data_IF_551874234528
#
_entry.id   IF_551874234528
#
_cell.length_a   1.000
_cell.length_b   1.000
_cell.length_c   1.000
_cell.angle_alpha   90.00
_cell.angle_beta   90.00
_cell.angle_gamma   90.00
#
_symmetry.space_group_name_H-M   'P 1'
#
loop_
_entity.id
_entity.type
_entity.pdbx_description
1 polymer ?
#
# COMPACT_ATOMS: atom_id res chain seq x y z
N UNK A 1 -11.96 12.92 -13.91
CA UNK A 1 -10.96 13.75 -13.82
C UNK A 1 -9.72 12.88 -13.06
N UNK A 2 -9.73 12.22 -11.83
CA UNK A 2 -9.17 11.36 -10.82
C UNK A 2 -8.71 10.34 -12.24
N UNK A 3 -9.55 9.52 -12.61
CA UNK A 3 -9.91 8.52 -13.54
C UNK A 3 -8.60 8.47 -14.18
N UNK A 4 -8.87 9.71 -15.36
CA UNK A 4 -7.40 9.60 -16.47
C UNK A 4 -6.44 9.96 -15.57
N UNK A 5 -6.36 11.22 -14.16
CA UNK A 5 -4.78 11.41 -14.05
C UNK A 5 -4.44 10.54 -13.20
N UNK A 6 -4.86 9.69 -12.87
CA UNK A 6 -4.57 8.31 -12.50
C UNK A 6 -3.89 6.77 -13.65
N UNK A 7 -3.66 7.66 -14.73
CA UNK A 7 -3.23 6.69 -15.75
C UNK A 7 -2.42 7.41 -16.90
N UNK A 8 -1.78 8.84 -16.08
CA UNK A 8 -1.28 9.69 -16.90
C UNK A 8 0.54 9.13 -16.95
N UNK A 9 1.12 9.38 -18.19
CA UNK A 9 2.18 9.18 -18.42
C UNK A 9 3.39 9.47 -17.82
N UNK A 10 2.61 10.50 -16.76
CA UNK A 10 4.31 11.04 -15.72
C UNK A 10 3.69 10.17 -14.18
N UNK A 11 4.36 9.69 -13.75
CA UNK A 11 4.44 9.22 -11.96
C UNK A 11 3.92 9.85 -11.15
N UNK A 12 4.85 11.63 -11.49
CA UNK A 12 4.51 12.38 -10.38
C UNK A 12 2.91 12.62 -10.20
N UNK A 13 2.31 12.92 -11.43
CA UNK A 13 0.82 12.93 -11.48
C UNK A 13 0.25 11.68 -11.08
N UNK A 14 0.79 10.92 -10.97
CA UNK A 14 -0.02 9.47 -10.67
C UNK A 14 0.21 9.39 -9.09
N UNK A 15 1.33 9.85 -8.77
CA UNK A 15 1.47 9.86 -7.13
C UNK A 15 0.55 11.05 -6.42
N UNK A 16 0.26 11.94 -7.14
CA UNK A 16 -0.03 13.27 -6.64
C UNK A 16 -1.75 12.41 -6.35
N UNK A 17 -2.52 11.41 -7.38
CA UNK A 17 -3.71 11.11 -6.93
C UNK A 17 -3.45 9.76 -5.86
N UNK A 18 -2.58 9.38 -5.47
CA UNK A 18 -2.32 8.41 -4.87
C UNK A 18 -2.42 8.77 -3.21
N UNK A 19 -1.82 10.11 -3.09
CA UNK A 19 -1.32 11.29 -2.24
C UNK A 19 -3.12 11.74 -1.67
N UNK A 20 -3.72 12.15 -2.33
CA UNK A 20 -4.89 12.53 -2.32
C UNK A 20 -5.67 11.62 -1.46
N UNK A 21 -6.20 12.20 0.01
CA UNK A 21 -6.81 11.21 0.64
C UNK A 21 -8.13 11.16 0.12
N UNK A 22 -8.78 11.67 -1.11
CA UNK A 22 -10.13 11.57 -0.98
C UNK A 22 -10.45 11.04 -2.57
N UNK A 23 -9.14 10.13 -2.94
CA UNK A 23 -9.17 9.70 -4.13
C UNK A 23 -9.94 8.73 -4.10
N UNK A 24 -10.72 7.90 -5.10
CA UNK A 24 -11.68 6.88 -4.75
C UNK A 24 -11.35 5.45 -4.84
N UNK A 25 -11.67 4.61 -4.03
CA UNK A 25 -11.41 3.46 -3.43
C UNK A 25 -10.58 2.53 -4.99
N UNK A 26 -11.39 2.41 -6.02
CA UNK A 26 -11.22 1.77 -7.21
C UNK A 26 -9.62 2.19 -7.81
N UNK A 27 -9.81 3.63 -7.95
CA UNK A 27 -8.49 4.08 -8.66
C UNK A 27 -7.28 3.98 -7.49
N UNK A 28 -7.06 4.03 -6.01
CA UNK A 28 -6.39 3.00 -5.37
C UNK A 28 -6.32 2.08 -5.62
N UNK A 29 -6.95 1.02 -5.95
CA UNK A 29 -6.84 -0.54 -6.68
C UNK A 29 -5.63 -0.60 -7.68
N UNK A 30 -6.63 0.57 -8.67
CA UNK A 30 -5.33 0.38 -9.86
C UNK A 30 -4.16 0.94 -9.20
N UNK A 31 -3.99 2.09 -8.75
CA UNK A 31 -2.48 2.73 -8.12
C UNK A 31 -1.29 1.64 -7.60
N UNK A 32 -2.30 1.02 -7.11
CA UNK A 32 -1.72 -0.57 -6.17
C UNK A 32 -0.53 -1.49 -6.56
N UNK A 33 -1.07 -1.42 -8.39
CA UNK A 33 -0.54 -1.98 -9.14
C UNK A 33 0.72 -1.08 -9.88
N UNK A 34 0.94 0.13 -9.69
CA UNK A 34 1.35 0.78 -10.57
C UNK A 34 2.80 0.58 -11.26
N UNK A 35 3.72 1.08 -11.95
CA UNK A 35 5.06 0.62 -12.30
C UNK A 35 5.87 1.20 -11.60
N UNK A 36 5.63 2.44 -11.19
CA UNK A 36 6.53 3.27 -10.13
C UNK A 36 6.20 2.73 -8.60
N UNK A 37 7.52 2.88 -7.92
CA UNK A 37 7.12 2.36 -6.73
C UNK A 37 6.51 3.47 -5.77
N UNK A 38 7.14 4.66 -6.01
CA UNK A 38 6.77 5.81 -5.06
C UNK A 38 4.98 6.08 -5.30
N UNK A 39 4.58 5.89 -6.31
CA UNK A 39 2.99 6.10 -6.48
C UNK A 39 2.48 4.31 -5.64
N UNK A 40 2.82 3.10 -5.56
CA UNK A 40 2.32 2.44 -5.34
C UNK A 40 2.78 2.44 -3.55
N UNK A 41 3.72 3.14 -3.15
CA UNK A 41 4.18 3.49 -1.61
C UNK A 41 3.35 4.56 -1.21
N UNK A 42 2.61 5.86 -2.10
CA UNK A 42 1.98 6.62 -1.59
C UNK A 42 0.52 6.27 -2.02
N UNK A 43 0.21 4.87 -2.51
CA UNK A 43 -1.24 4.25 -2.44
C UNK A 43 -1.24 3.45 -1.25
N UNK A 44 0.00 2.61 -0.23
CA UNK A 44 0.21 1.89 0.26
C UNK A 44 -0.05 2.88 1.75
N UNK A 45 0.41 4.24 2.11
CA UNK A 45 -0.03 5.24 2.79
C UNK A 45 -1.03 6.25 2.87
N UNK A 46 -2.11 5.87 1.91
CA UNK A 46 -3.37 7.11 1.74
C UNK A 46 -4.35 6.27 2.90
N UNK A 47 -5.23 6.65 3.41
CA UNK A 47 -5.82 6.31 4.58
C UNK A 47 -6.81 5.79 4.02
N UNK A 48 -7.44 5.73 2.74
CA UNK A 48 -8.46 5.40 2.17
C UNK A 48 -8.05 4.14 1.33
N UNK A 49 -7.21 3.81 1.51
CA UNK A 49 -6.59 2.40 0.00
C UNK A 49 -7.25 1.47 0.99
N UNK A 50 -8.37 0.57 0.43
CA UNK A 50 -8.99 -0.67 0.47
C UNK A 50 -8.23 -1.71 0.51
N UNK A 51 -8.85 -2.46 1.36
CA UNK A 51 -8.32 -3.99 2.08
C UNK A 51 -8.00 -4.92 0.99
N UNK A 52 -8.42 -4.60 -0.46
CA UNK A 52 -7.98 -5.50 -1.31
C UNK A 52 -6.56 -5.10 -1.63
N UNK A 53 -6.40 -3.24 -2.08
CA UNK A 53 -5.30 -2.61 -2.54
C UNK A 53 -4.13 -3.31 -1.47
N UNK A 54 -4.27 -3.06 -0.57
CA UNK A 54 -3.29 -3.66 0.99
C UNK A 54 -3.05 -4.88 0.66
N UNK A 55 -4.10 -6.14 0.46
CA UNK A 55 -3.50 -7.33 -0.17
C UNK A 55 -2.77 -7.27 -0.80
N UNK A 56 -2.69 -6.88 -1.87
CA UNK A 56 -1.66 -6.43 -3.13
C UNK A 56 -0.48 -6.51 -2.66
N UNK A 57 -0.66 -5.27 -2.11
CA UNK A 57 0.65 -4.17 -1.69
C UNK A 57 1.61 -4.91 -0.67
N UNK A 58 0.51 -5.97 -0.06
CA UNK A 58 1.61 -6.67 1.39
C UNK A 58 2.61 -8.12 -0.09
N UNK A 59 2.60 -7.93 -0.87
CA UNK A 59 3.52 -8.55 -1.89
C UNK A 59 4.26 -7.61 -2.93
N UNK A 60 4.33 -6.97 -2.50
CA UNK A 60 5.53 -5.67 -3.40
C UNK A 60 7.03 -6.22 -2.93
N UNK A 61 7.90 -6.35 -4.04
CA UNK A 61 8.49 -6.75 -4.08
C UNK A 61 9.64 -5.62 -3.36
N UNK A 62 9.72 -4.49 -3.07
CA UNK A 62 9.95 -3.46 -2.10
C UNK A 62 9.50 -3.54 -0.78
N UNK A 63 10.35 -3.72 -0.04
CA UNK A 63 10.32 -4.42 1.70
C UNK A 63 9.57 -2.87 2.58
N UNK A 64 9.84 -1.59 1.55
CA UNK A 64 9.63 -0.35 2.20
C UNK A 64 8.12 -0.40 2.23
N UNK A 65 7.89 -0.88 1.12
CA UNK A 65 5.98 -0.53 0.78
C UNK A 65 5.28 -1.78 1.40
N UNK A 66 5.73 -3.13 1.98
CA UNK A 66 5.29 -3.87 2.70
C UNK A 66 4.87 -3.28 4.16
N UNK A 67 6.37 -2.74 4.81
CA UNK A 67 6.16 -2.00 6.26
C UNK A 67 5.15 -0.84 6.48
N UNK A 68 4.69 -0.48 5.49
CA UNK A 68 3.36 0.43 4.98
C UNK A 68 1.96 -0.31 5.05
N UNK A 69 2.42 -0.91 4.14
CA UNK A 69 1.25 -2.25 4.63
C UNK A 69 0.90 -2.61 5.94
N UNK A 70 1.84 -2.94 6.26
CA UNK A 70 2.03 -3.47 8.08
C UNK A 70 1.43 -2.41 9.53
N UNK A 71 1.81 -1.28 9.11
CA UNK A 71 1.38 0.07 9.50
C UNK A 71 0.06 0.70 9.42
N UNK A 72 -0.67 0.02 7.96
CA UNK A 72 -1.74 1.24 7.90
C UNK A 72 -2.86 0.39 8.09
N UNK A 73 -3.88 1.50 8.83
CA UNK A 73 -4.91 0.91 9.91
C UNK A 73 -5.93 0.17 9.33
N UNK A 74 -6.12 0.32 8.11
CA UNK A 74 -7.10 -0.63 7.27
C UNK A 74 -6.66 -2.54 6.73
N UNK A 75 -5.80 -2.56 7.01
CA UNK A 75 -5.09 -3.79 6.91
C UNK A 75 -5.63 -4.86 7.04
N UNK A 76 -6.19 -6.10 6.42
CA UNK A 76 -6.77 -7.25 7.49
C UNK A 76 -5.78 -7.67 7.85
N UNK A 77 -6.29 -8.28 9.02
CA UNK A 77 -5.46 -9.43 10.23
C UNK A 77 -5.04 -10.58 9.25
N UNK A 78 -5.92 -11.27 8.33
CA UNK A 78 -5.10 -11.89 7.63
C UNK A 78 -3.63 -11.68 7.06
N UNK A 79 -3.37 -10.36 6.27
CA UNK A 79 -2.13 -9.65 5.39
C UNK A 79 -1.21 -9.31 6.84
N UNK A 80 -2.00 -8.96 8.09
CA UNK A 80 -0.50 -8.93 9.06
C UNK A 80 -0.34 -9.78 9.66
N UNK A 81 -0.95 -11.16 9.88
CA UNK A 81 -0.14 -12.36 9.94
C UNK A 81 0.85 -12.97 9.20
N UNK A 82 0.38 -12.78 7.38
CA UNK A 82 1.39 -13.10 6.58
C UNK A 82 2.77 -12.45 6.53
N UNK A 83 2.56 -11.26 6.87
CA UNK A 83 3.29 -9.78 6.83
C UNK A 83 4.59 -10.12 8.44
N UNK A 84 3.91 -10.61 9.47
CA UNK A 84 4.99 -11.66 10.61
C UNK A 84 5.92 -12.37 10.42
N UNK A 85 4.93 -13.36 9.15
CA UNK A 85 6.87 -14.32 9.00
C UNK A 85 7.46 -13.54 7.45
N UNK A 86 7.39 -12.31 7.05
CA UNK A 86 7.74 -11.57 6.12
C UNK A 86 9.57 -11.99 5.75
N UNK A 87 9.83 -12.26 5.09
CA UNK A 87 11.43 -12.41 4.71
C UNK A 87 12.23 -11.06 5.54
N UNK A 88 11.82 -9.97 4.98
CA UNK A 88 12.53 -8.52 5.99
C UNK A 88 12.06 -8.60 7.05
N UNK A 89 12.88 -8.66 8.26
CA UNK A 89 12.71 -8.27 9.29
C UNK A 89 12.52 -6.72 9.83
N UNK A 90 12.35 -5.72 8.70
CA UNK A 90 11.72 -4.36 9.50
C UNK A 90 10.26 -4.76 9.03
N UNK A 91 9.62 -5.44 8.09
CA UNK A 91 8.41 -5.73 7.78
C UNK A 91 7.97 -6.80 9.32
N UNK A 92 8.69 -7.23 9.49
CA UNK A 92 8.35 -7.99 10.77
C UNK A 92 7.90 -7.27 11.73
N UNK A 93 8.78 -6.41 12.06
CA UNK A 93 9.04 -5.48 13.54
C UNK A 93 7.89 -4.47 13.65
N UNK A 94 7.43 -4.49 12.36
CA UNK A 94 6.42 -3.28 11.91
C UNK A 94 4.79 -4.16 12.15
N UNK A 95 4.70 -5.41 12.07
CA UNK A 95 4.06 -6.13 12.63
C UNK A 95 3.46 -6.29 13.88
N UNK A 96 4.67 -6.46 14.09
CA UNK A 96 5.02 -6.59 16.23
C UNK A 96 4.59 -5.40 16.91
N UNK A 97 4.50 -4.47 16.34
CA UNK A 97 3.93 -3.01 16.80
C UNK A 97 2.79 -3.59 17.05
N UNK A 98 2.41 -3.63 15.94
CA UNK A 98 0.95 -3.96 16.05
C UNK A 98 0.38 -5.30 16.92
N UNK A 99 0.99 -5.18 17.68
CA UNK A 99 0.71 -6.91 18.79
C UNK A 99 0.13 -8.05 17.81
N UNK A 100 0.90 -8.27 16.27
CA UNK A 100 1.12 -9.53 15.52
C UNK A 100 2.39 -10.22 15.60
N UNK A 101 2.71 -11.54 16.39
CA UNK A 101 3.69 -12.03 16.81
C UNK A 101 3.17 -13.44 16.59
N UNK A 102 4.31 -14.17 15.89
CA UNK A 102 4.55 -15.56 15.86
C UNK A 102 5.63 -16.00 16.52
#
# INVERSE_FOLDING_TARGET
VLTILSTDVNWDIRHWVAENPNAPEEILVRLAEDENKDVRCRTARNPNTPKEALAKLSKDTDWWIRCKVAEHLNTPKEVLENLSTDIDSNVRRHCKKRGYVV
#
